data_IF_167426393693
#
_entry.id   IF_167426393693
#
_cell.length_a   1.000
_cell.length_b   1.000
_cell.length_c   1.000
_cell.angle_alpha   90.00
_cell.angle_beta   90.00
_cell.angle_gamma   90.00
#
_symmetry.space_group_name_H-M   'P 1'
#
loop_
_entity.id
_entity.type
_entity.pdbx_description
1 polymer ?
#
# COMPACT_ATOMS: atom_id res chain seq x y z
N UNK A 1 18.20 14.60 -0.60
CA UNK A 1 16.84 14.61 -1.24
C UNK A 1 16.35 13.81 -2.26
N UNK A 2 16.80 13.81 -3.24
CA UNK A 2 16.96 12.75 -4.37
C UNK A 2 16.84 11.57 -4.26
N UNK A 3 17.37 11.13 -3.59
CA UNK A 3 17.28 9.36 -2.91
C UNK A 3 16.14 9.21 -2.20
N UNK A 4 15.64 9.60 -1.18
CA UNK A 4 14.58 9.67 -0.51
C UNK A 4 13.21 9.51 -1.13
N UNK A 5 13.16 10.48 -1.94
CA UNK A 5 11.89 10.93 -3.09
C UNK A 5 12.21 9.24 -4.13
N UNK A 6 13.15 8.77 -4.74
CA UNK A 6 14.10 7.87 -5.76
C UNK A 6 12.90 6.49 -4.82
N UNK A 7 13.68 6.29 -3.42
CA UNK A 7 13.22 5.51 -2.54
C UNK A 7 11.78 5.10 -2.34
N UNK A 8 10.83 5.86 -2.04
CA UNK A 8 9.76 6.20 -1.79
C UNK A 8 9.03 6.10 -3.22
N UNK A 9 9.45 6.43 -3.98
CA UNK A 9 8.60 5.90 -5.47
C UNK A 9 8.47 4.78 -5.76
N UNK A 10 9.94 4.15 -5.59
CA UNK A 10 10.18 2.66 -5.82
C UNK A 10 9.52 1.69 -4.86
N UNK A 11 9.14 2.12 -3.80
CA UNK A 11 8.76 1.12 -2.48
C UNK A 11 6.97 1.32 -3.04
N UNK A 12 6.66 2.71 -3.47
CA UNK A 12 5.27 2.53 -4.25
C UNK A 12 4.64 1.83 -5.33
N UNK A 13 5.57 2.03 -6.13
CA UNK A 13 5.54 0.89 -7.48
C UNK A 13 5.72 -0.29 -7.32
N UNK A 14 6.29 -0.79 -5.82
CA UNK A 14 6.71 -2.30 -5.51
C UNK A 14 5.57 -2.95 -5.03
N UNK A 15 5.09 -1.85 -4.04
CA UNK A 15 3.98 -2.32 -2.82
C UNK A 15 2.63 -2.56 -3.94
N UNK A 16 2.43 -1.58 -5.18
CA UNK A 16 0.85 -1.62 -5.57
C UNK A 16 1.06 -2.96 -6.37
N UNK A 17 2.67 -3.46 -7.13
CA UNK A 17 3.06 -4.00 -7.91
C UNK A 17 2.64 -5.48 -7.62
N UNK A 18 3.62 -5.60 -6.27
CA UNK A 18 2.61 -6.74 -5.20
C UNK A 18 1.35 -6.98 -5.26
N UNK A 19 0.81 -6.29 -4.73
CA UNK A 19 -0.92 -6.01 -4.56
C UNK A 19 -1.50 -6.62 -6.11
N UNK A 20 -1.01 -5.72 -7.39
CA UNK A 20 -2.19 -6.28 -8.17
C UNK A 20 -1.53 -7.77 -8.89
N UNK A 21 -0.24 -8.14 -8.64
CA UNK A 21 0.36 -9.86 -8.86
C UNK A 21 -0.42 -10.28 -8.30
N UNK A 22 -0.49 -10.35 -6.92
CA UNK A 22 -1.66 -11.09 -5.71
C UNK A 22 -2.91 -11.31 -6.48
N UNK A 23 -3.22 -10.29 -6.86
CA UNK A 23 -4.98 -10.22 -7.23
C UNK A 23 -5.41 -10.57 -8.74
N UNK A 24 -4.76 -10.54 -10.00
CA UNK A 24 -4.52 -11.26 -11.17
C UNK A 24 -3.83 -12.11 -11.60
N UNK A 25 -3.25 -12.69 -10.54
CA UNK A 25 -2.37 -14.08 -10.90
C UNK A 25 -2.56 -15.60 -9.68
N UNK A 26 -1.84 -14.53 -8.24
CA UNK A 26 -1.78 -15.66 -7.41
C UNK A 26 -3.16 -15.91 -7.04
N UNK A 27 -4.26 -15.01 -6.30
CA UNK A 27 -5.32 -15.91 -5.53
C UNK A 27 -6.31 -16.86 -7.18
N UNK A 28 -6.28 -16.62 -8.17
CA UNK A 28 -6.88 -16.54 -9.55
C UNK A 28 -6.48 -18.49 -9.29
N UNK A 29 -5.20 -18.47 -9.48
CA UNK A 29 -4.38 -19.47 -9.91
C UNK A 29 -4.50 -20.28 -8.39
N UNK A 30 -4.34 -20.26 -7.53
CA UNK A 30 -4.59 -20.65 -6.19
C UNK A 30 -6.39 -21.23 -6.32
N UNK A 31 -7.22 -20.46 -6.26
CA UNK A 31 -8.67 -20.79 -6.28
C UNK A 31 -8.47 -21.48 -7.57
N UNK A 32 -8.08 -21.80 -8.32
CA UNK A 32 -8.43 -22.64 -9.78
C UNK A 32 -7.87 -23.81 -9.42
N UNK A 33 -6.84 -23.99 -9.47
CA UNK A 33 -5.79 -25.42 -8.58
C UNK A 33 -6.85 -25.90 -7.39
N UNK A 34 -7.08 -25.63 -5.97
CA UNK A 34 -8.10 -25.97 -4.65
C UNK A 34 -9.52 -25.83 -4.99
N UNK A 35 -10.16 -25.25 -6.01
CA UNK A 35 -11.58 -25.22 -5.93
C UNK A 35 -11.74 -26.13 -7.22
N UNK A 36 -12.16 -27.17 -7.75
CA UNK A 36 -12.74 -27.37 -9.03
C UNK A 36 -14.15 -27.14 -9.43
N UNK A 37 -14.88 -26.90 -8.21
CA UNK A 37 -16.48 -26.87 -8.20
C UNK A 37 -16.75 -25.15 -8.22
N UNK A 38 -17.14 -24.66 -9.74
CA UNK A 38 -17.40 -23.16 -10.07
C UNK A 38 -17.85 -22.45 -9.25
N UNK A 39 -19.18 -22.60 -8.55
CA UNK A 39 -20.06 -22.25 -7.27
C UNK A 39 -19.04 -21.96 -6.03
N UNK A 40 -18.66 -22.57 -5.95
CA UNK A 40 -17.52 -22.25 -5.03
C UNK A 40 -15.95 -21.40 -4.93
N UNK A 41 -15.85 -21.50 -6.29
CA UNK A 41 -14.65 -20.49 -6.77
C UNK A 41 -15.12 -19.14 -7.11
N UNK A 42 -16.06 -19.30 -7.40
CA UNK A 42 -17.06 -18.10 -8.27
C UNK A 42 -16.89 -16.99 -6.76
N UNK A 43 -17.64 -17.27 -5.51
CA UNK A 43 -17.67 -17.01 -4.24
C UNK A 43 -16.28 -16.59 -3.53
N UNK A 44 -15.51 -17.25 -3.77
CA UNK A 44 -14.00 -17.09 -3.55
C UNK A 44 -13.87 -16.34 -3.77
N UNK A 45 -13.84 -15.69 -5.57
CA UNK A 45 -13.23 -14.80 -6.30
C UNK A 45 -13.97 -13.66 -5.59
N UNK A 46 -15.11 -13.53 -5.20
CA UNK A 46 -15.82 -11.98 -4.70
C UNK A 46 -15.56 -11.85 -3.57
N UNK A 47 -15.12 -12.93 -2.46
CA UNK A 47 -14.62 -12.67 -1.06
C UNK A 47 -12.96 -11.96 -1.26
N UNK A 48 -11.89 -12.62 -2.47
CA UNK A 48 -10.99 -12.02 -2.43
C UNK A 48 -10.89 -10.50 -3.21
N UNK A 49 -12.14 -10.14 -4.23
CA UNK A 49 -11.71 -8.83 -4.26
C UNK A 49 -12.32 -8.05 -2.91
N UNK A 50 -13.34 -8.16 -2.49
CA UNK A 50 -13.28 -7.31 -0.82
C UNK A 50 -12.16 -7.44 -0.24
N UNK A 51 -11.73 -8.69 -0.06
CA UNK A 51 -10.44 -8.39 0.87
C UNK A 51 -9.34 -7.90 0.31
N UNK A 52 -8.91 -7.91 -0.93
CA UNK A 52 -7.76 -7.18 -1.85
C UNK A 52 -8.32 -5.17 -1.60
N UNK A 53 -9.52 -4.76 -2.01
CA UNK A 53 -10.24 -3.82 -1.77
C UNK A 53 -10.23 -3.07 -0.37
N UNK A 54 -10.70 -3.84 0.69
CA UNK A 54 -10.01 -3.13 1.70
C UNK A 54 -8.58 -3.45 1.95
N UNK A 55 -7.61 -4.41 1.79
CA UNK A 55 -6.44 -4.12 2.08
C UNK A 55 -5.29 -3.01 1.20
N UNK A 56 -6.05 -2.64 0.11
CA UNK A 56 -5.55 -1.20 -0.82
C UNK A 56 -6.03 -0.26 0.00
N UNK A 57 -7.32 -0.03 0.76
CA UNK A 57 -7.25 0.99 1.35
C UNK A 57 -6.47 1.44 2.61
N UNK A 58 -6.09 0.21 3.31
CA UNK A 58 -4.63 -0.17 4.61
C UNK A 58 -3.33 0.80 3.71
N UNK A 59 -3.30 0.11 2.31
CA UNK A 59 -1.64 0.32 1.55
C UNK A 59 -1.56 1.02 1.60
N UNK A 60 -2.59 2.25 1.12
CA UNK A 60 -2.47 3.89 0.72
C UNK A 60 -2.51 4.79 2.03
N UNK A 61 -3.09 3.86 3.29
CA UNK A 61 -2.90 4.82 4.20
C UNK A 61 -1.96 4.42 4.90
N UNK A 62 -0.88 3.13 4.95
CA UNK A 62 0.40 3.23 4.84
C UNK A 62 1.36 3.50 4.40
N UNK A 63 1.47 3.89 3.13
CA UNK A 63 2.53 4.38 1.98
C UNK A 63 2.18 6.15 2.07
N UNK A 64 0.89 6.84 2.77
CA UNK A 64 0.95 7.84 3.17
C UNK A 64 1.68 7.77 4.32
N UNK A 65 1.82 7.29 5.46
CA UNK A 65 2.67 7.29 6.35
C UNK A 65 3.76 7.10 6.32
N UNK A 66 4.05 5.94 5.32
CA UNK A 66 5.94 5.74 5.54
C UNK A 66 6.30 6.80 4.64
N UNK A 67 5.58 7.82 3.84
CA UNK A 67 5.97 8.82 3.30
C UNK A 67 6.25 9.72 4.56
N UNK A 68 5.81 9.88 5.52
CA UNK A 68 5.84 10.97 6.15
C UNK A 68 7.27 10.44 7.47
N UNK A 69 6.55 9.21 8.10
CA UNK A 69 7.20 8.79 9.48
C UNK A 69 8.89 8.66 8.95
N UNK A 70 8.70 7.18 7.70
CA UNK A 70 10.41 6.37 7.51
C UNK A 70 10.92 7.86 6.60
N UNK A 71 10.27 8.25 5.40
CA UNK A 71 10.96 9.03 4.17
C UNK A 71 11.30 10.50 4.60
N UNK A 72 10.47 10.86 6.06
CA UNK A 72 10.50 12.26 5.82
C UNK A 72 10.46 13.14 4.93
N UNK A 73 8.96 12.85 4.22
CA UNK A 73 8.84 13.79 2.63
C UNK A 73 7.88 14.78 3.02
N UNK A 74 8.55 16.20 2.95
CA UNK A 74 7.28 17.01 2.96
C UNK A 74 5.90 16.78 1.86
N UNK A 75 4.72 17.82 2.99
CA UNK A 75 3.51 17.51 1.92
C UNK A 75 3.67 17.53 0.47
N UNK A 76 4.67 18.84 -0.12
CA UNK A 76 4.68 18.59 -1.29
C UNK A 76 5.08 17.72 -2.11
N UNK A 77 6.18 16.86 -1.33
CA UNK A 77 7.15 16.37 -2.32
C UNK A 77 6.47 14.96 -2.67
N UNK A 78 5.45 14.53 -1.35
CA UNK A 78 4.47 13.72 -1.28
C UNK A 78 3.31 13.41 -2.54
N UNK A 79 2.90 14.69 -2.35
CA UNK A 79 1.57 15.20 -3.12
C UNK A 79 2.33 15.17 -4.75
N UNK A 80 3.50 15.79 -5.04
CA UNK A 80 4.22 15.42 -6.43
C UNK A 80 4.61 14.51 -6.73
N UNK A 81 5.03 13.25 -5.72
CA UNK A 81 5.49 11.78 -6.14
C UNK A 81 3.65 11.11 -6.96
N UNK A 82 2.84 11.23 -5.31
CA UNK A 82 1.36 10.30 -5.81
C UNK A 82 0.97 11.35 -7.29
N UNK A 83 0.98 12.59 -7.56
CA UNK A 83 0.16 13.00 -8.67
C UNK A 83 1.05 12.52 -9.93
N UNK A 84 2.53 11.98 -9.78
CA UNK A 84 3.36 11.83 -11.21
C UNK A 84 3.58 10.50 -11.05
N UNK A 85 3.39 9.95 -9.81
CA UNK A 85 2.63 8.25 -10.34
C UNK A 85 1.34 8.58 -11.44
N UNK A 86 0.15 8.58 -10.84
CA UNK A 86 -0.90 8.41 -10.71
C UNK A 86 -1.45 9.03 -12.18
N UNK A 87 -0.79 10.54 -12.67
CA UNK A 87 -0.73 10.77 -13.87
C UNK A 87 0.06 10.14 -15.18
N UNK A 88 0.68 9.25 -14.52
CA UNK A 88 1.40 8.34 -15.87
C UNK A 88 0.70 7.44 -16.64
N UNK A 89 -0.51 6.71 -15.59
CA UNK A 89 -1.79 6.57 -16.12
C UNK A 89 -2.48 7.21 -17.04
N UNK A 90 -2.50 8.22 -17.26
CA UNK A 90 -3.41 9.12 -18.08
C UNK A 90 -2.35 9.43 -19.36
N UNK A 91 -1.29 8.78 -19.29
CA UNK A 91 -0.69 8.91 -20.85
C UNK A 91 -0.67 7.71 -21.60
N UNK A 92 -1.75 7.66 -21.87
CA UNK A 92 -1.90 6.29 -22.97
C UNK A 92 -1.19 5.97 -24.09
N UNK A 93 0.19 6.08 -24.21
CA UNK A 93 1.38 6.00 -25.21
C UNK A 93 1.87 4.77 -25.50
N UNK A 94 1.48 3.89 -24.56
CA UNK A 94 2.45 2.46 -24.34
C UNK A 94 1.48 1.60 -23.62
N UNK A 95 1.52 0.53 -24.67
CA UNK A 95 0.40 -0.62 -24.11
C UNK A 95 0.97 -1.25 -23.09
N UNK A 96 1.94 -1.37 -22.58
CA UNK A 96 1.97 -1.67 -21.29
C UNK A 96 1.57 -0.69 -20.34
N UNK A 97 1.87 0.18 -20.33
CA UNK A 97 1.16 1.08 -19.20
C UNK A 97 -0.33 1.06 -19.31
N UNK A 98 -0.82 1.09 -20.34
CA UNK A 98 -3.06 0.77 -20.71
C UNK A 98 -2.59 -0.45 -19.80
N UNK A 99 -2.39 -1.94 -19.78
CA UNK A 99 -2.49 -2.81 -19.20
C UNK A 99 -2.11 -2.81 -17.71
N UNK A 100 -1.57 -1.97 -17.19
CA UNK A 100 -1.04 -2.01 -15.87
C UNK A 100 -2.43 -0.82 -15.49
N UNK A 101 -2.85 0.16 -15.90
CA UNK A 101 -3.86 1.05 -15.71
C UNK A 101 -4.90 0.39 -15.64
N UNK A 102 -5.21 -0.43 -16.48
CA UNK A 102 -6.66 -1.81 -16.09
C UNK A 102 -6.54 -2.27 -15.20
N UNK A 103 -5.25 -3.21 -14.53
CA UNK A 103 -5.52 -3.68 -13.45
C UNK A 103 -5.40 -2.77 -12.24
N UNK A 104 -4.95 -1.69 -12.79
CA UNK A 104 -4.76 -0.90 -11.58
C UNK A 104 -5.82 0.15 -10.82
N UNK A 105 -7.15 0.23 -11.75
CA UNK A 105 -8.63 0.60 -11.87
C UNK A 105 -9.29 -0.11 -11.02
N UNK A 106 -8.96 -1.42 -12.30
CA UNK A 106 -9.72 -2.49 -10.89
C UNK A 106 -9.37 -2.93 -9.64
N UNK A 107 -8.32 -2.32 -9.00
CA UNK A 107 -8.19 -2.54 -7.10
C UNK A 107 -8.71 -2.82 -6.81
N UNK A 108 -9.47 -1.17 -6.71
CA UNK A 108 -11.01 -0.87 -5.73
C UNK A 108 -11.83 -0.59 -7.20
N UNK A 109 -11.61 -0.34 -7.84
CA UNK A 109 -12.89 -0.55 -9.13
C UNK A 109 -14.10 -1.86 -8.83
N UNK A 110 -12.95 -2.84 -8.75
CA UNK A 110 -14.33 -4.16 -8.46
C UNK A 110 -14.76 -3.89 -7.26
N UNK A 111 -14.18 -3.58 -6.40
CA UNK A 111 -15.18 -3.47 -4.87
C UNK A 111 -15.82 -2.34 -5.09
N UNK A 112 -15.81 -1.58 -5.39
CA UNK A 112 -17.26 -0.32 -5.71
C UNK A 112 -17.75 -1.34 -6.28
N UNK A 113 -17.37 -1.53 -7.07
CA UNK A 113 -19.05 -2.30 -8.48
C UNK A 113 -19.62 -3.30 -7.82
N UNK A 114 -18.95 -3.98 -6.78
CA UNK A 114 -20.22 -5.10 -6.03
C UNK A 114 -20.95 -4.07 -5.45
N UNK A 115 -20.73 -2.97 -4.48
CA UNK A 115 -21.67 -2.03 -3.75
C UNK A 115 -22.55 -1.28 -4.80
N UNK A 116 -22.18 -0.94 -5.62
CA UNK A 116 -22.62 0.26 -6.65
C UNK A 116 -22.87 0.05 -8.00
N UNK A 117 -22.70 -1.42 -8.44
CA UNK A 117 -23.03 -2.37 -9.63
C UNK A 117 -24.20 -1.62 -11.01
N UNK A 118 -24.59 -0.19 -10.40
CA UNK A 118 -25.27 0.36 -11.37
C UNK A 118 -24.71 1.76 -11.51
N UNK A 119 -23.38 2.20 -11.08
CA UNK A 119 -22.97 3.56 -11.53
C UNK A 119 -21.01 3.12 -12.13
N UNK A 120 -20.97 3.32 -13.12
CA UNK A 120 -19.87 3.83 -14.06
C UNK A 120 -18.94 4.59 -13.24
N UNK A 121 -17.93 4.20 -12.04
CA UNK A 121 -16.92 5.30 -11.23
C UNK A 121 -16.17 5.70 -12.27
N UNK A 122 -16.14 6.97 -12.84
CA UNK A 122 -14.78 7.71 -13.27
C UNK A 122 -13.98 7.77 -12.66
N UNK A 123 -12.44 7.73 -13.22
CA UNK A 123 -11.28 7.11 -12.91
C UNK A 123 -10.33 8.28 -12.11
N UNK A 124 -11.05 9.55 -12.15
CA UNK A 124 -10.59 10.66 -11.36
C UNK A 124 -11.06 10.57 -10.02
N UNK A 125 -12.35 10.20 -9.91
CA UNK A 125 -12.77 9.18 -8.52
C UNK A 125 -12.07 8.57 -7.55
N UNK A 126 -11.53 7.56 -8.33
CA UNK A 126 -10.60 6.50 -7.68
C UNK A 126 -9.59 7.07 -7.43
N UNK A 127 -8.85 7.92 -8.32
CA UNK A 127 -7.62 8.99 -7.74
C UNK A 127 -7.91 10.16 -6.51
N UNK A 128 -9.40 10.68 -6.44
CA UNK A 128 -9.64 11.23 -5.42
C UNK A 128 -9.36 10.44 -4.18
N UNK A 129 -10.13 9.01 -4.29
CA UNK A 129 -10.11 8.26 -3.12
C UNK A 129 -8.89 7.84 -2.47
N UNK A 130 -8.22 7.80 -3.79
CA UNK A 130 -6.58 6.91 -3.27
C UNK A 130 -5.96 8.26 -2.74
N UNK A 131 -6.03 9.44 -3.15
CA UNK A 131 -5.64 10.86 -2.44
C UNK A 131 -5.81 10.88 -0.94
N UNK A 132 -7.14 10.74 -0.57
CA UNK A 132 -7.64 10.97 0.32
C UNK A 132 -7.17 10.18 1.03
N UNK A 133 -7.11 8.64 1.18
CA UNK A 133 -6.51 7.87 1.95
C UNK A 133 -5.58 7.84 2.10
N UNK A 134 -4.23 8.32 0.97
CA UNK A 134 -2.92 8.55 0.79
C UNK A 134 -2.44 9.55 2.16
N UNK A 135 -3.36 10.88 1.86
CA UNK A 135 -3.29 11.75 3.12
C UNK A 135 -3.61 11.80 4.41
N UNK A 136 -4.74 10.65 4.62
CA UNK A 136 -4.88 10.50 5.88
C UNK A 136 -4.16 9.67 6.48
N UNK A 137 -3.80 8.74 5.84
CA UNK A 137 -2.12 7.97 5.91
C UNK A 137 -1.02 9.07 6.48
N UNK A 138 -0.47 9.75 5.91
CA UNK A 138 -0.16 10.98 6.86
C UNK A 138 -0.15 11.15 8.00
N UNK A 139 -1.54 11.60 8.36
CA UNK A 139 -1.88 11.88 9.68
C UNK A 139 -1.69 10.75 11.10
N UNK A 140 -1.31 9.21 10.07
CA UNK A 140 -1.27 8.66 11.64
C UNK A 140 0.40 8.05 11.43
N UNK A 141 0.49 8.09 12.98
CA UNK A 141 1.81 7.29 13.17
C UNK A 141 1.51 6.49 14.45
N UNK A 142 2.18 5.27 13.71
CA UNK A 142 2.26 4.10 14.74
C UNK A 142 3.63 4.68 15.44
N UNK A 143 3.15 4.89 16.49
CA UNK A 143 4.23 4.91 17.78
C UNK A 143 4.56 3.41 18.52
N UNK A 144 5.93 2.88 17.39
CA UNK A 144 6.46 1.86 17.99
C UNK A 144 7.19 2.27 19.59
N UNK A 145 5.95 1.66 20.83
CA UNK A 145 6.26 1.79 22.34
C UNK A 145 8.09 1.41 21.94
N UNK A 146 8.94 2.17 22.44
CA UNK A 146 10.32 1.92 22.66
C UNK A 146 10.16 0.62 23.70
N UNK A 147 10.42 -0.60 23.64
CA UNK A 147 11.04 -1.28 24.54
C UNK A 147 12.39 -0.77 25.13
N UNK A 148 12.13 0.36 26.47
CA UNK A 148 13.33 0.77 27.01
C UNK A 148 13.51 0.27 28.14
N UNK A 149 13.33 -1.53 28.40
CA UNK A 149 13.49 -1.66 29.68
C UNK A 149 14.75 -2.81 29.21
N UNK A 150 15.86 -2.79 28.18
CA UNK A 150 16.71 -3.60 27.76
C UNK A 150 18.18 -2.91 28.03
N UNK A 151 18.05 -1.55 27.96
CA UNK A 151 19.59 -0.80 28.12
C UNK A 151 19.59 -0.29 29.45
N UNK A 152 19.31 -0.04 30.43
CA UNK A 152 18.72 0.05 32.19
C UNK A 152 19.99 -1.73 32.65
N UNK A 153 19.33 -2.70 32.23
CA UNK A 153 19.82 -4.19 33.18
C UNK A 153 21.45 -3.68 32.53
N UNK A 154 21.59 -3.54 31.79
CA UNK A 154 23.53 -3.85 31.34
C UNK A 154 24.08 -2.77 31.61
N UNK A 155 23.49 -1.92 32.42
CA UNK A 155 24.83 -0.38 33.11
C UNK A 155 24.93 -1.46 34.61
N UNK A 156 23.99 -1.65 35.19
CA UNK A 156 23.95 -2.22 36.94
C UNK A 156 25.06 -3.79 37.16
N UNK A 157 25.53 -3.96 35.83
CA UNK A 157 26.51 -5.00 36.35
C UNK A 157 28.14 -4.80 35.70
N UNK A 158 28.18 -3.79 36.05
CA UNK A 158 29.76 -3.22 36.09
C UNK A 158 29.51 -2.90 37.49
N UNK A 159 30.24 -4.08 38.55
CA UNK A 159 30.80 -3.73 39.79
C UNK A 159 32.01 -2.58 40.09
N UNK A 160 31.89 -1.42 40.55
CA UNK A 160 32.75 0.13 41.24
C UNK A 160 33.51 -0.98 42.60
N UNK A 161 34.57 -2.23 42.02
CA UNK A 161 35.20 -2.15 42.55
C UNK A 161 36.87 -1.38 42.32
N UNK A 162 37.21 -0.76 43.58
CA UNK A 162 38.70 -0.48 44.33
C UNK A 162 39.63 0.29 43.14
N UNK A 163 39.25 1.20 42.53
CA UNK A 163 40.78 2.12 42.67
C UNK A 163 39.95 3.02 44.06
N UNK A 164 41.16 2.80 45.00
CA UNK A 164 41.12 3.82 46.55
C UNK A 164 41.16 2.41 47.49
N UNK A 165 42.60 1.89 47.24
CA UNK A 165 43.14 2.45 48.83
C UNK A 165 44.95 1.46 48.60
#
# INVERSE_FOLDING_TARGET
MRTRVGRFSLEFLIVIGLVMALKIWFFPLLISFWFPARLVADHLMEWTVLIIGVMMMFIYLGLGSSGKQTHGLSLWQATAVFSGLHLLFFIQTVSVIDQFYLYWKDLIGDLLALFFPKQTIHDWHLVIIYFILFLAGRGIQVKEEKTEEHRDNQKSSIPLNEKNL
#
